data_IF_168105075641
#
_entry.id   IF_168105075641
#
_cell.length_a   1.000
_cell.length_b   1.000
_cell.length_c   1.000
_cell.angle_alpha   90.00
_cell.angle_beta   90.00
_cell.angle_gamma   90.00
#
_symmetry.space_group_name_H-M   'P 1'
#
loop_
_entity.id
_entity.type
_entity.pdbx_description
1 polymer ?
#
# COMPACT_ATOMS: atom_id res chain seq x y z
N UNK A 1 4.37 -14.19 -1.68
CA UNK A 1 2.98 -13.98 -0.97
C UNK A 1 3.09 -13.55 0.46
N UNK A 2 2.01 -13.30 1.41
CA UNK A 2 2.17 -12.93 2.38
C UNK A 2 3.26 -13.54 3.11
N UNK A 3 3.47 -14.54 3.24
CA UNK A 3 4.35 -15.59 4.11
C UNK A 3 5.44 -15.01 3.97
N UNK A 4 6.19 -14.20 2.77
CA UNK A 4 7.73 -13.76 2.45
C UNK A 4 8.06 -12.60 3.28
N UNK A 5 7.05 -11.91 3.35
CA UNK A 5 7.27 -10.85 4.04
C UNK A 5 8.41 -9.79 5.30
N UNK A 6 8.21 -11.55 6.17
CA UNK A 6 9.15 -11.17 7.06
C UNK A 6 10.77 -11.55 6.65
N UNK A 7 11.16 -12.74 5.93
CA UNK A 7 12.57 -12.65 4.99
C UNK A 7 12.76 -11.20 4.19
N UNK A 8 11.80 -11.16 3.67
CA UNK A 8 11.82 -9.65 2.70
C UNK A 8 12.68 -8.94 3.29
N UNK A 9 11.29 -8.26 4.49
CA UNK A 9 12.00 -6.97 5.33
C UNK A 9 13.11 -6.94 5.89
N UNK A 10 13.55 -8.51 6.41
CA UNK A 10 14.85 -8.67 7.29
C UNK A 10 15.93 -8.05 6.18
N UNK A 11 15.83 -8.72 4.89
CA UNK A 11 16.84 -8.73 3.87
C UNK A 11 17.46 -7.42 3.74
N UNK A 12 15.97 -6.18 3.11
CA UNK A 12 16.03 -4.97 2.85
C UNK A 12 16.48 -4.05 3.82
N UNK A 13 16.27 -4.16 5.32
CA UNK A 13 16.96 -3.52 6.42
C UNK A 13 18.34 -3.95 6.24
N UNK A 14 18.85 -5.01 6.06
CA UNK A 14 20.21 -5.65 5.81
C UNK A 14 21.37 -4.91 4.93
N UNK A 15 20.03 -4.60 3.65
CA UNK A 15 20.73 -4.02 2.69
C UNK A 15 21.09 -1.99 2.75
N UNK A 16 19.82 -2.12 3.72
CA UNK A 16 20.42 -0.45 4.06
C UNK A 16 21.09 -0.30 4.80
N UNK A 17 22.01 -1.03 5.36
CA UNK A 17 22.90 -0.75 6.25
C UNK A 17 22.67 -0.95 8.19
N UNK A 18 21.20 -1.20 7.97
CA UNK A 18 20.98 -0.85 9.57
C UNK A 18 20.74 -2.47 10.05
N UNK A 19 21.08 -2.44 10.93
CA UNK A 19 20.99 -3.82 12.13
C UNK A 19 19.43 -3.93 13.48
N UNK A 20 18.64 -3.11 13.27
CA UNK A 20 17.71 -2.10 13.80
C UNK A 20 16.79 -3.96 13.75
N UNK A 21 16.07 -4.68 14.90
CA UNK A 21 15.31 -5.27 14.32
C UNK A 21 13.22 -4.66 14.32
N UNK A 22 12.60 -5.44 13.76
CA UNK A 22 11.15 -5.26 13.75
C UNK A 22 10.97 -5.37 14.92
N UNK A 23 9.69 -4.42 15.21
CA UNK A 23 8.78 -4.86 16.56
C UNK A 23 7.52 -6.02 16.48
N UNK A 24 7.18 -6.87 16.49
CA UNK A 24 5.91 -7.67 16.27
C UNK A 24 4.56 -6.92 15.79
N UNK A 25 4.41 -5.84 16.50
CA UNK A 25 3.34 -5.22 15.57
C UNK A 25 3.59 -4.98 14.21
N UNK A 26 4.85 -3.82 13.87
CA UNK A 26 5.38 -3.61 12.85
C UNK A 26 5.20 -4.35 11.75
N UNK A 27 5.85 -5.60 11.96
CA UNK A 27 5.84 -6.32 11.51
C UNK A 27 4.39 -7.37 10.68
N UNK A 28 3.46 -7.67 11.72
CA UNK A 28 2.56 -7.60 11.69
C UNK A 28 1.81 -6.82 10.78
N UNK A 29 1.56 -5.34 10.57
CA UNK A 29 1.14 -4.23 9.96
C UNK A 29 1.78 -4.54 8.21
N UNK A 30 3.02 -4.71 8.86
CA UNK A 30 3.68 -4.67 7.33
C UNK A 30 2.89 -6.62 6.49
N UNK A 31 2.66 -7.40 7.19
CA UNK A 31 2.42 -8.71 6.54
C UNK A 31 0.58 -8.56 6.15
N UNK A 32 -0.13 -7.54 7.04
CA UNK A 32 -1.55 -7.20 6.66
C UNK A 32 -1.49 -6.31 5.61
N UNK A 33 -0.48 -5.29 5.22
CA UNK A 33 -0.68 -4.50 4.07
C UNK A 33 -0.47 -4.91 2.77
N UNK A 34 -1.28 -4.57 1.81
CA UNK A 34 -1.51 -5.19 0.31
C UNK A 34 -0.30 -4.45 -0.17
N UNK A 35 0.66 -4.07 -0.33
CA UNK A 35 2.20 -3.49 -1.16
C UNK A 35 1.20 -3.08 -2.16
N UNK A 36 0.50 -2.46 -3.24
CA UNK A 36 -0.11 -1.84 -4.08
C UNK A 36 1.57 -1.91 -5.05
N UNK A 37 2.21 -0.71 -4.57
CA UNK A 37 3.49 -0.58 -4.89
C UNK A 37 4.49 -1.62 -4.75
N UNK A 38 4.40 -2.90 -4.60
CA UNK A 38 5.32 -4.15 -4.71
C UNK A 38 6.46 -3.99 -3.50
N UNK A 39 7.51 -4.44 -4.16
CA UNK A 39 8.74 -4.11 -2.86
C UNK A 39 9.37 -3.25 -3.30
N UNK A 40 9.07 -1.87 -4.17
CA UNK A 40 9.65 -1.03 -3.68
C UNK A 40 9.19 0.24 -2.86
N UNK A 41 8.00 -0.29 -2.77
CA UNK A 41 6.54 0.62 -1.91
C UNK A 41 7.07 -0.15 -0.41
N UNK A 42 7.38 -1.20 -0.02
CA UNK A 42 7.96 -2.10 0.84
C UNK A 42 9.45 -1.30 1.36
N UNK A 43 10.41 -1.45 0.34
CA UNK A 43 11.75 -0.88 0.20
C UNK A 43 11.38 0.34 0.98
N UNK A 44 10.60 1.39 0.26
CA UNK A 44 10.38 2.93 0.66
C UNK A 44 10.01 2.97 2.08
N UNK A 45 9.05 1.99 2.59
CA UNK A 45 8.37 2.31 4.21
C UNK A 45 9.62 1.87 5.09
N UNK A 46 10.55 0.79 4.74
CA UNK A 46 11.42 0.17 4.95
C UNK A 46 12.86 1.14 5.49
N UNK A 47 12.98 2.01 4.51
CA UNK A 47 14.13 3.03 4.13
C UNK A 47 13.54 4.13 5.20
N UNK A 48 12.48 4.68 5.10
CA UNK A 48 12.23 5.83 5.90
C UNK A 48 12.02 5.19 7.40
N UNK A 49 11.80 4.02 7.68
CA UNK A 49 11.45 3.68 9.17
C UNK A 49 12.54 3.30 10.20
N UNK A 50 13.80 2.95 8.67
CA UNK A 50 15.21 2.62 9.68
C UNK A 50 16.16 4.32 9.96
N UNK A 51 15.52 4.98 8.85
CA UNK A 51 16.02 6.64 9.31
C UNK A 51 15.28 7.03 10.46
N UNK A 52 14.03 6.63 10.56
CA UNK A 52 13.34 7.06 12.07
C UNK A 52 13.73 6.73 13.26
N UNK A 53 13.76 4.96 13.39
CA UNK A 53 14.44 4.58 14.19
C UNK A 53 15.53 4.68 14.74
N UNK A 54 16.58 5.06 13.91
CA UNK A 54 17.89 4.71 13.88
C UNK A 54 18.53 4.03 14.58
N UNK A 55 19.07 4.07 16.06
CA UNK A 55 20.02 2.69 16.23
C UNK A 55 18.40 1.81 17.16
N UNK A 56 17.68 1.92 17.38
CA UNK A 56 16.13 1.28 18.17
C UNK A 56 16.13 0.35 16.83
N UNK A 57 15.08 -0.82 17.77
CA UNK A 57 13.86 -1.64 16.74
C UNK A 57 13.30 -0.83 16.39
N UNK A 58 12.68 -0.95 15.25
CA UNK A 58 11.56 -0.47 14.66
C UNK A 58 10.39 -0.65 14.79
N UNK A 59 9.47 0.33 15.62
CA UNK A 59 8.45 0.27 16.03
C UNK A 59 6.94 0.80 14.63
N UNK A 60 5.96 0.28 15.03
CA UNK A 60 4.34 1.01 14.64
C UNK A 60 4.45 1.84 13.68
N UNK A 61 5.37 3.25 14.44
CA UNK A 61 5.07 4.71 14.50
C UNK A 61 6.56 5.26 13.50
N UNK A 62 6.97 4.30 13.12
CA UNK A 62 8.09 4.60 12.76
C UNK A 62 7.79 4.16 10.81
N UNK A 63 7.32 3.49 10.97
CA UNK A 63 6.48 2.85 9.47
C UNK A 63 5.92 3.64 8.78
N UNK A 64 5.20 5.12 9.30
CA UNK A 64 4.75 5.95 9.05
C UNK A 64 2.96 5.97 9.39
N UNK A 65 2.45 6.94 8.78
CA UNK A 65 0.86 7.03 9.83
C UNK A 65 0.08 6.18 9.15
N UNK A 66 0.18 5.63 8.04
CA UNK A 66 -0.62 4.79 7.46
C UNK A 66 -0.73 3.27 7.84
N UNK A 67 0.14 3.04 8.88
CA UNK A 67 0.19 2.05 9.64
C UNK A 67 0.09 1.99 11.21
N UNK A 68 -0.72 2.90 11.43
CA UNK A 68 -0.94 3.70 12.64
C UNK A 68 -2.17 3.14 13.33
N UNK A 69 -3.37 3.47 12.45
CA UNK A 69 -4.45 2.83 11.84
C UNK A 69 -5.10 1.24 12.62
N UNK A 70 -4.23 0.71 13.47
CA UNK A 70 -4.75 -1.10 13.32
C UNK A 70 -5.22 -1.78 14.41
N UNK A 71 -6.85 -1.29 14.38
CA UNK A 71 -7.65 -2.20 15.06
C UNK A 71 -8.43 -2.89 13.56
N UNK A 72 -8.66 -2.51 12.61
CA UNK A 72 -9.78 -2.95 11.95
C UNK A 72 -8.85 -3.05 10.76
N UNK A 73 -7.79 -2.61 9.92
CA UNK A 73 -7.27 -3.47 8.72
C UNK A 73 -7.54 -2.02 7.59
N UNK A 74 -8.59 -1.66 7.88
CA UNK A 74 -9.18 -0.52 6.93
C UNK A 74 -7.53 0.81 6.30
N UNK A 75 -7.17 0.58 6.03
CA UNK A 75 -5.76 1.79 5.57
C UNK A 75 -6.46 2.96 5.12
N UNK A 76 -6.57 4.24 6.49
CA UNK A 76 -6.70 5.68 5.81
C UNK A 76 -6.21 6.09 4.69
N UNK A 77 -7.45 6.35 4.37
CA UNK A 77 -6.83 6.58 2.60
C UNK A 77 -6.50 8.54 3.05
N UNK A 78 -5.64 8.79 2.47
CA UNK A 78 -5.08 10.51 2.34
C UNK A 78 -5.78 11.24 1.69
N UNK A 79 -5.87 12.83 1.97
CA UNK A 79 -7.16 13.56 1.25
C UNK A 79 -6.51 13.52 -0.13
N UNK A 80 -5.72 12.98 -1.43
CA UNK A 80 -5.01 12.68 -2.20
C UNK A 80 -5.86 11.30 -2.58
N UNK A 81 -5.48 10.52 -1.84
CA UNK A 81 -5.93 9.11 -2.36
C UNK A 81 -7.66 8.84 -2.26
N UNK A 82 -8.71 9.70 -1.41
CA UNK A 82 -9.84 10.14 -1.23
C UNK A 82 -10.35 10.54 -2.70
N UNK A 83 -9.58 11.96 -3.25
CA UNK A 83 -9.93 12.05 -4.44
C UNK A 83 -9.76 11.25 -5.28
N UNK A 84 -8.77 10.39 -5.50
CA UNK A 84 -8.49 9.75 -6.59
C UNK A 84 -9.33 8.21 -6.70
N UNK A 85 -9.51 7.98 -5.54
CA UNK A 85 -10.82 6.97 -5.55
C UNK A 85 -12.04 7.62 -5.84
N UNK A 86 -12.83 8.25 -5.61
CA UNK A 86 -13.73 9.10 -6.39
C UNK A 86 -13.72 9.50 -7.83
N UNK A 87 -12.56 10.16 -8.06
CA UNK A 87 -12.47 9.77 -10.02
C UNK A 87 -12.38 8.54 -10.49
N UNK A 88 -11.76 7.60 -9.96
CA UNK A 88 -11.76 5.94 -10.38
C UNK A 88 -13.49 5.71 -10.27
N UNK A 89 -14.07 6.05 -9.59
CA UNK A 89 -15.52 5.12 -9.23
C UNK A 89 -16.38 6.35 -10.32
N UNK A 90 -16.38 7.60 -10.58
CA UNK A 90 -16.89 8.14 -11.09
C UNK A 90 -16.94 7.59 -12.52
N UNK A 91 -15.46 7.57 -13.28
CA UNK A 91 -15.09 7.17 -14.32
C UNK A 91 -15.60 5.97 -14.86
N UNK A 92 -15.45 4.82 -13.83
CA UNK A 92 -16.28 3.36 -14.12
C UNK A 92 -17.67 3.73 -14.00
N UNK A 93 -18.31 4.55 -13.57
CA UNK A 93 -19.76 4.18 -13.17
C UNK A 93 -19.88 5.29 -15.14
N UNK A 94 -19.69 6.43 -15.19
CA UNK A 94 -19.37 6.47 -16.66
C UNK A 94 -19.06 5.62 -17.43
N UNK A 95 -18.63 5.16 -17.50
CA UNK A 95 -17.90 3.92 -18.54
C UNK A 95 -18.48 2.35 -18.76
N UNK A 96 -19.99 2.29 -17.49
CA UNK A 96 -20.63 1.48 -16.93
C UNK A 96 -19.72 0.12 -17.15
N UNK A 97 -19.05 0.32 -16.06
CA UNK A 97 -17.88 -0.57 -15.64
C UNK A 97 -16.70 -0.82 -16.59
N UNK A 98 -16.64 -0.77 -17.95
CA UNK A 98 -15.58 -0.60 -18.81
C UNK A 98 -14.01 -0.23 -18.52
N UNK A 99 -13.72 -1.40 -17.93
CA UNK A 99 -11.98 -0.76 -17.15
C UNK A 99 -11.08 -0.15 -18.37
N UNK A 100 -11.24 -0.35 -19.77
CA UNK A 100 -10.60 0.14 -20.12
C UNK A 100 -10.76 1.56 -20.71
N UNK A 101 -12.05 1.91 -20.97
CA UNK A 101 -12.62 3.17 -21.08
C UNK A 101 -12.69 3.80 -20.34
N UNK A 102 -12.34 3.68 -19.03
CA UNK A 102 -12.14 3.71 -17.87
C UNK A 102 -11.16 4.69 -17.71
N UNK A 103 -9.89 3.71 -17.86
CA UNK A 103 -8.84 4.31 -17.52
C UNK A 103 -8.04 5.43 -18.57
N UNK A 104 -8.65 5.16 -20.21
CA UNK A 104 -8.09 6.46 -20.67
C UNK A 104 -9.46 7.44 -20.46
N UNK A 105 -10.42 7.45 -20.19
CA UNK A 105 -10.64 8.84 -19.43
C UNK A 105 -10.30 9.74 -18.62
N UNK A 106 -9.43 8.69 -17.47
CA UNK A 106 -8.59 8.78 -16.54
C UNK A 106 -7.28 9.81 -16.96
N UNK A 107 -7.00 9.34 -18.30
CA UNK A 107 -5.48 9.33 -18.76
C UNK A 107 -4.76 8.38 -18.28
N UNK A 108 -5.19 7.56 -17.76
CA UNK A 108 -4.20 6.44 -16.84
C UNK A 108 -3.73 4.60 -18.08
N UNK A 109 -2.76 4.68 -17.54
CA UNK A 109 -2.71 3.09 -18.45
C UNK A 109 -3.21 2.00 -17.61
N UNK A 110 -3.78 0.82 -18.16
CA UNK A 110 -4.59 0.25 -17.48
C UNK A 110 -3.58 -0.94 -16.28
N UNK A 111 -2.51 -0.98 -16.13
CA UNK A 111 -1.89 -1.35 -15.30
C UNK A 111 -1.79 -0.62 -14.08
N UNK A 112 -2.21 0.75 -14.27
CA UNK A 112 -1.93 1.65 -13.05
C UNK A 112 -3.84 1.78 -12.54
N UNK A 113 -4.82 1.57 -13.57
CA UNK A 113 -6.14 1.88 -12.69
C UNK A 113 -6.19 0.34 -11.82
N UNK A 114 -5.88 -0.57 -12.24
CA UNK A 114 -6.12 -2.27 -11.91
C UNK A 114 -4.88 -2.31 -10.71
N UNK A 115 -4.47 -0.96 -10.52
CA UNK A 115 -3.34 -0.80 -9.26
C UNK A 115 -4.36 0.15 -8.45
N UNK A 116 -4.54 0.60 -8.48
CA UNK A 116 -5.70 1.52 -7.51
C UNK A 116 -6.68 1.21 -7.44
N UNK A 117 -7.31 0.21 -8.44
CA UNK A 117 -9.12 -0.31 -7.97
C UNK A 117 -8.42 -1.50 -6.36
N UNK A 118 -7.08 -2.07 -6.48
CA UNK A 118 -6.53 -2.70 -5.34
C UNK A 118 -6.34 -2.08 -4.34
N UNK A 119 -5.89 -1.05 -4.72
CA UNK A 119 -5.22 -0.14 -3.42
C UNK A 119 -6.91 0.38 -2.59
N UNK A 120 -7.86 0.62 -3.34
CA UNK A 120 -8.88 1.31 -2.79
C UNK A 120 -9.97 -0.17 -2.55
N UNK A 121 -9.99 -0.96 -2.62
CA UNK A 121 -10.67 -2.43 -2.02
C UNK A 121 -11.66 -2.54 -3.27
N UNK A 122 -11.73 -1.55 -4.40
CA UNK A 122 -13.08 -1.46 -5.84
C UNK A 122 -12.53 -3.09 -6.33
N UNK A 123 -13.47 -3.84 -5.97
CA UNK A 123 -13.48 -4.95 -6.80
C UNK A 123 -13.17 -5.36 -8.62
N UNK A 124 -11.95 -5.61 -8.96
CA UNK A 124 -11.92 -5.50 -10.41
C UNK A 124 -12.36 -6.88 -11.14
N UNK A 125 -13.34 -7.32 -10.53
CA UNK A 125 -14.46 -8.30 -10.91
C UNK A 125 -15.45 -8.40 -10.93
N UNK A 126 -16.24 -7.62 -10.07
CA UNK A 126 -17.63 -8.12 -9.39
C UNK A 126 -18.10 -5.86 -10.67
N UNK A 127 -18.89 -6.69 -11.36
CA UNK A 127 -20.15 -5.42 -12.02
C UNK A 127 -20.91 -5.41 -11.22
N UNK A 128 -20.78 -4.21 -10.24
CA UNK A 128 -22.35 -4.11 -9.42
C UNK A 128 -21.94 -2.49 -9.10
N UNK A 129 -21.95 -2.02 -9.85
CA UNK A 129 -22.43 -0.23 -9.82
C UNK A 129 -24.16 -0.08 -9.74
#
# INVERSE_FOLDING_TARGET
RREDIPDLAYAMIRELGSRARIGNRALSALMNHAWPGNLHELRSVLGSAVEAAGDRDIGLVDLGPEFRGGVDGRRTLSRIEALERDAIVGALRESNGNRVQAAEALGMSRSTLYRRLRLFGLDPHRTVL
#
